data_IF_547699492262
#
_entry.id   IF_547699492262
#
_cell.length_a   1.000
_cell.length_b   1.000
_cell.length_c   1.000
_cell.angle_alpha   90.00
_cell.angle_beta   90.00
_cell.angle_gamma   90.00
#
_symmetry.space_group_name_H-M   'P 1'
#
loop_
_entity.id
_entity.type
_entity.pdbx_description
1 polymer ?
#
# COMPACT_ATOMS: atom_id res chain seq x y z
N UNK A 1 8.76 3.88 3.75
CA UNK A 1 8.35 2.40 2.47
C UNK A 1 7.99 1.60 2.35
N UNK A 2 6.72 1.53 1.64
CA UNK A 2 6.39 0.01 1.66
C UNK A 2 7.04 -0.91 0.30
N UNK A 3 7.18 -2.26 0.44
CA UNK A 3 7.86 -3.41 -0.21
C UNK A 3 6.84 -4.48 -0.13
N UNK A 4 7.03 -4.87 -1.12
CA UNK A 4 5.91 -6.46 -1.45
C UNK A 4 6.83 -7.28 -0.91
N UNK A 5 6.66 -8.97 -0.85
CA UNK A 5 7.26 -10.10 -0.13
C UNK A 5 8.80 -10.19 -1.28
N UNK A 6 8.95 -9.74 -2.28
CA UNK A 6 9.86 -9.82 -3.07
C UNK A 6 10.83 -8.70 -3.24
N UNK A 7 10.36 -7.72 -2.34
CA UNK A 7 11.55 -6.42 -1.85
C UNK A 7 10.95 -5.40 -3.33
N UNK A 8 10.39 -5.28 -3.95
CA UNK A 8 9.85 -4.35 -4.60
C UNK A 8 9.31 -3.33 -4.29
N UNK A 9 8.87 -1.93 -4.50
CA UNK A 9 8.26 -0.30 -3.77
C UNK A 9 7.06 -1.12 -4.26
N UNK A 10 6.26 -0.67 -3.50
CA UNK A 10 4.78 -0.59 -3.40
C UNK A 10 4.25 0.88 -3.81
N UNK A 11 4.95 1.27 -2.76
CA UNK A 11 4.22 3.27 -2.22
C UNK A 11 5.42 3.10 -1.23
N UNK A 12 4.82 4.72 -0.27
CA UNK A 12 5.28 5.71 0.79
C UNK A 12 4.07 4.93 1.93
N UNK A 13 4.65 5.48 2.51
CA UNK A 13 3.69 5.21 4.40
C UNK A 13 3.65 6.86 4.56
N UNK A 14 1.95 7.45 4.04
CA UNK A 14 1.76 8.60 4.73
C UNK A 14 1.80 8.75 6.73
N UNK A 15 1.09 7.83 6.87
CA UNK A 15 0.57 7.31 8.01
C UNK A 15 -0.10 6.26 8.64
N UNK A 16 -0.34 5.67 9.69
CA UNK A 16 -1.51 4.13 10.21
C UNK A 16 -2.42 5.00 10.23
N UNK A 17 -3.21 4.28 9.60
CA UNK A 17 -4.63 4.86 9.86
C UNK A 17 -5.86 3.29 10.61
N UNK A 18 -5.76 3.46 11.75
CA UNK A 18 -6.78 2.16 12.06
C UNK A 18 -6.31 1.07 12.04
N UNK A 19 -6.47 0.39 11.58
CA UNK A 19 -6.29 -1.34 11.00
C UNK A 19 -5.42 -1.28 9.47
N UNK A 20 -5.41 0.06 9.13
CA UNK A 20 -4.80 0.13 7.41
C UNK A 20 -3.65 0.91 8.13
N UNK A 21 -2.59 0.58 6.88
CA UNK A 21 -1.73 2.32 6.16
C UNK A 21 -2.08 2.80 5.34
N UNK A 22 -2.06 4.03 5.55
CA UNK A 22 -2.90 4.96 4.41
C UNK A 22 -1.40 5.12 3.54
N UNK A 23 -1.05 5.35 2.30
CA UNK A 23 -0.12 5.43 1.44
C UNK A 23 0.00 6.95 0.77
N UNK A 24 0.96 7.26 0.72
CA UNK A 24 0.92 8.72 -0.25
C UNK A 24 0.27 8.33 -1.09
N UNK A 25 -0.14 9.77 -1.92
CA UNK A 25 -0.70 10.17 -3.60
C UNK A 25 0.67 9.61 -4.44
N UNK A 26 0.28 8.99 -5.59
CA UNK A 26 1.02 8.79 -6.43
C UNK A 26 0.97 9.70 -7.32
N UNK A 27 2.29 10.40 -7.96
CA UNK A 27 2.29 11.02 -9.23
C UNK A 27 2.25 10.77 -10.04
N UNK A 28 1.50 11.05 -11.17
CA UNK A 28 1.22 10.69 -12.92
C UNK A 28 0.59 9.64 -13.20
N UNK A 29 -0.09 8.49 -12.21
CA UNK A 29 -0.21 7.27 -12.65
C UNK A 29 -2.29 7.65 -12.73
N UNK A 30 -2.67 8.66 -13.76
CA UNK A 30 -3.82 9.05 -14.34
C UNK A 30 -4.65 9.15 -13.01
N UNK A 31 -5.71 8.76 -13.10
CA UNK A 31 -7.05 8.54 -11.67
C UNK A 31 -6.47 8.13 -10.48
N UNK A 32 -6.06 6.92 -10.86
CA UNK A 32 -5.49 6.83 -9.18
C UNK A 32 -4.53 6.97 -8.88
N UNK A 33 -3.74 8.03 -8.85
CA UNK A 33 -2.45 8.62 -8.83
C UNK A 33 -2.79 10.12 -7.87
N UNK A 34 -3.99 10.57 -7.91
CA UNK A 34 -4.71 11.22 -7.06
C UNK A 34 -5.31 11.54 -5.79
N UNK A 35 -5.35 9.77 -5.34
CA UNK A 35 -6.11 9.70 -4.48
C UNK A 35 -5.05 8.86 -3.26
N UNK A 36 -5.37 8.71 -2.10
CA UNK A 36 -4.89 7.89 -0.95
C UNK A 36 -5.28 6.77 -1.63
N UNK A 37 -4.47 5.75 -1.18
CA UNK A 37 -4.62 4.23 -1.15
C UNK A 37 -4.73 3.82 0.08
N UNK A 38 -5.43 2.40 0.73
CA UNK A 38 -4.71 2.04 1.56
C UNK A 38 -4.76 0.29 1.81
N UNK A 39 -3.99 -0.11 2.93
CA UNK A 39 -2.96 -1.52 2.92
C UNK A 39 -3.61 -2.17 4.43
N UNK A 40 -4.38 -2.54 4.42
CA UNK A 40 -4.73 -3.56 5.94
C UNK A 40 -3.15 -3.80 6.34
N UNK A 41 -3.07 -3.73 7.89
CA UNK A 41 -2.24 -4.10 8.55
C UNK A 41 -1.83 -6.35 8.42
N UNK A 42 -2.74 -6.72 8.26
CA UNK A 42 -2.93 -8.01 7.70
C UNK A 42 -2.01 -8.67 6.77
N UNK A 43 -2.07 -7.58 5.73
CA UNK A 43 -0.81 -8.27 4.82
C UNK A 43 0.44 -7.74 5.22
N UNK A 44 0.98 -6.77 6.29
CA UNK A 44 2.51 -6.96 6.57
C UNK A 44 2.86 -8.35 7.49
N UNK A 45 4.01 -8.39 6.85
CA UNK A 45 4.80 -9.69 7.32
C UNK A 45 5.58 -8.94 8.09
N UNK A 46 6.61 -7.95 8.26
CA UNK A 46 7.52 -7.68 8.64
C UNK A 46 7.79 -5.99 8.67
N UNK A 47 8.83 -5.53 9.90
CA UNK A 47 8.95 -4.34 9.86
C UNK A 47 10.68 -4.51 9.85
N UNK A 48 11.10 -3.48 8.79
CA UNK A 48 12.59 -3.85 8.33
C UNK A 48 12.98 -2.60 8.38
N UNK A 49 13.77 -1.75 9.90
CA UNK A 49 13.87 -0.41 10.06
C UNK A 49 12.97 0.30 9.08
N UNK A 50 12.95 1.01 8.06
CA UNK A 50 12.65 2.41 7.77
C UNK A 50 11.26 1.34 6.70
N UNK A 51 11.51 0.02 6.56
CA UNK A 51 10.96 -0.60 5.36
C UNK A 51 9.73 -1.37 6.19
N UNK A 52 8.45 -1.06 5.31
CA UNK A 52 7.42 -2.71 6.02
C UNK A 52 7.08 -3.49 4.80
N UNK A 53 7.23 -4.26 4.79
CA UNK A 53 7.63 -5.55 3.95
C UNK A 53 6.10 -6.81 3.61
N UNK A 54 5.35 -6.11 2.99
CA UNK A 54 3.95 -6.93 2.72
C UNK A 54 4.20 -8.62 2.68
N UNK A 55 3.35 -9.36 2.98
CA UNK A 55 3.47 -10.59 2.78
C UNK A 55 3.07 -11.52 1.05
N UNK A 56 3.01 -10.20 0.73
CA UNK A 56 2.45 -10.56 -1.32
C UNK A 56 3.44 -9.88 -2.33
N UNK A 57 4.03 -10.52 -2.82
CA UNK A 57 4.57 -9.53 -4.01
C UNK A 57 4.13 -8.44 -4.76
N UNK A 58 4.70 -7.95 -5.09
CA UNK A 58 4.48 -6.28 -5.65
C UNK A 58 3.12 -5.85 -6.41
N UNK A 59 3.41 -7.16 -7.16
CA UNK A 59 2.36 -7.19 -8.21
C UNK A 59 1.02 -7.75 -7.87
N UNK A 60 1.24 -8.88 -6.58
CA UNK A 60 -0.21 -8.80 -6.00
C UNK A 60 -0.51 -7.87 -5.04
N UNK A 61 0.18 -7.18 -4.43
CA UNK A 61 -0.30 -6.44 -3.05
C UNK A 61 -0.87 -5.10 -3.99
N UNK A 62 -0.47 -4.74 -5.18
CA UNK A 62 -1.16 -3.64 -5.83
C UNK A 62 -2.54 -3.73 -5.54
N UNK A 63 -3.10 -4.88 -6.05
CA UNK A 63 -4.28 -5.49 -6.07
C UNK A 63 -5.02 -5.66 -4.95
N UNK A 64 -4.48 -5.50 -3.68
CA UNK A 64 -4.95 -5.59 -2.51
C UNK A 64 -5.07 -4.17 -2.03
N UNK A 65 -4.84 -3.32 -2.65
CA UNK A 65 -4.69 -1.43 -2.23
C UNK A 65 -6.18 -1.12 -2.27
N UNK A 66 -6.80 -0.23 -1.48
CA UNK A 66 -8.19 -0.26 -1.13
C UNK A 66 -8.29 1.43 -1.06
N UNK A 67 -9.71 1.53 -1.50
CA UNK A 67 -10.12 3.06 -0.93
C UNK A 67 -10.56 3.76 0.33
N UNK A 68 -10.54 4.88 0.88
CA UNK A 68 -11.03 5.42 2.06
C UNK A 68 -12.12 4.39 2.97
N UNK A 69 -13.09 4.04 1.68
CA UNK A 69 -14.42 3.72 1.94
C UNK A 69 -14.23 1.93 1.75
N UNK A 70 -13.23 1.26 2.24
CA UNK A 70 -12.63 -0.06 2.19
C UNK A 70 -12.82 -0.97 1.14
N UNK A 71 -13.34 -0.32 -0.67
CA UNK A 71 -13.56 -0.41 -1.37
C UNK A 71 -12.21 -0.80 -2.02
N UNK A 72 -12.30 -1.89 -2.87
CA UNK A 72 -10.85 -2.07 -3.36
C UNK A 72 -10.66 -1.54 -4.81
N UNK A 73 -9.69 -0.65 -5.05
CA UNK A 73 -8.82 -0.01 -5.84
C UNK A 73 -9.11 -0.27 -7.20
N UNK A 74 -10.16 0.49 -8.15
CA UNK A 74 -10.35 -0.16 -9.25
C UNK A 74 -8.99 0.54 -10.41
N UNK A 75 -8.33 -0.44 -10.99
CA UNK A 75 -7.14 -0.40 -11.37
C UNK A 75 -7.46 -0.50 -13.47
#
# INVERSE_FOLDING_TARGET
EVIGADGVQVGTVDREDGSRIKLKKRDGFGAHGKHHHYIELGFVADVEGDKVRLSANADVAVTLEEEASGRPVDL
#
